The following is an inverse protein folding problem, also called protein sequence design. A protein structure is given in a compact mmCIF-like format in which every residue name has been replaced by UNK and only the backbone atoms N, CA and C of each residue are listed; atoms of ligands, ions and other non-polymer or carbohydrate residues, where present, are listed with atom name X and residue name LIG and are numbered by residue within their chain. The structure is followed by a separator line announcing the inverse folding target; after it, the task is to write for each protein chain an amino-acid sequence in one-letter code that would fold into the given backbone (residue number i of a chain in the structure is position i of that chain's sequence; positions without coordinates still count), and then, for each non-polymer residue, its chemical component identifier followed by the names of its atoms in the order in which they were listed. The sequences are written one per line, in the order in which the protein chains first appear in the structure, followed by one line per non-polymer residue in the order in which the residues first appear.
data_IF_824349440170
#
_entry.id   IF_824349440170
#
_cell.length_a   1.000
_cell.length_b   1.000
_cell.length_c   1.000
_cell.angle_alpha   90.00
_cell.angle_beta   90.00
_cell.angle_gamma   90.00
#
_symmetry.space_group_name_H-M   'P 1'
#
loop_
_entity.id
_entity.type
_entity.pdbx_description
1 polymer ?
#
# COMPACT_ATOMS: atom_id res chain seq x y z
N UNK A 1 13.29 -3.01 6.85
CA UNK A 1 13.73 -3.38 5.52
C UNK A 1 12.08 -4.16 5.13
N UNK A 2 11.55 -3.98 4.40
CA UNK A 2 10.49 -4.76 3.69
C UNK A 2 10.68 -5.54 2.25
N UNK A 3 9.64 -6.14 2.11
CA UNK A 3 10.03 -7.22 0.88
C UNK A 3 8.76 -6.96 -0.36
N UNK A 4 8.57 -7.73 -1.44
CA UNK A 4 7.73 -7.96 -2.28
C UNK A 4 7.54 -9.16 -3.08
N UNK A 5 6.46 -8.95 -3.74
CA UNK A 5 6.36 -10.59 -3.95
C UNK A 5 5.64 -10.17 -5.44
N UNK A 6 6.38 -11.10 -6.21
CA UNK A 6 6.59 -10.77 -7.95
C UNK A 6 4.69 -11.74 -8.44
N UNK A 7 4.45 -12.41 -7.92
CA UNK A 7 2.78 -13.05 -8.19
C UNK A 7 1.98 -14.06 -6.64
N UNK A 8 1.37 -14.30 -6.48
CA UNK A 8 0.36 -15.01 -5.75
C UNK A 8 1.30 -16.70 -5.21
N UNK A 9 1.83 -17.09 -6.35
CA UNK A 9 2.95 -18.55 -6.48
C UNK A 9 4.15 -18.11 -6.07
N UNK A 10 4.76 -17.25 -5.94
CA UNK A 10 5.98 -16.91 -5.65
C UNK A 10 6.32 -16.79 -4.34
N UNK A 11 7.55 -17.27 -3.71
CA UNK A 11 7.70 -16.38 -1.96
C UNK A 11 8.08 -15.04 -2.15
N UNK A 12 8.45 -14.33 -1.19
CA UNK A 12 8.53 -13.16 -1.17
C UNK A 12 10.24 -12.58 -0.87
N UNK A 13 10.50 -11.88 -1.38
CA UNK A 13 11.88 -11.11 -2.05
C UNK A 13 12.10 -9.99 -1.05
N UNK A 14 13.09 -9.60 -0.47
CA UNK A 14 13.86 -8.38 0.31
C UNK A 14 13.86 -7.18 -0.45
N UNK A 15 13.19 -6.16 -0.14
CA UNK A 15 13.30 -4.98 -1.14
C UNK A 15 14.72 -3.87 -0.61
N UNK A 16 15.97 -3.62 -1.67
CA UNK A 16 16.76 -2.91 -0.93
C UNK A 16 16.58 -1.72 -2.17
N UNK A 17 17.07 -0.84 -2.22
CA UNK A 17 17.00 0.43 -3.25
C UNK A 17 17.02 0.21 -4.49
N UNK A 18 17.84 -0.52 -5.12
CA UNK A 18 17.96 -0.85 -6.58
C UNK A 18 16.90 -1.74 -6.84
N UNK A 19 16.70 -2.90 -6.17
CA UNK A 19 15.60 -3.53 -6.45
C UNK A 19 14.05 -2.92 -6.25
N UNK A 20 13.72 -1.92 -5.18
CA UNK A 20 12.73 -1.33 -5.75
C UNK A 20 12.53 -0.18 -7.17
N UNK A 21 13.77 0.74 -7.25
CA UNK A 21 13.93 1.07 -8.46
C UNK A 21 14.20 0.48 -9.77
N UNK A 22 14.19 -0.82 -9.99
CA UNK A 22 14.19 -1.85 -11.05
C UNK A 22 12.82 -2.17 -11.23
N UNK A 23 12.20 -2.13 -10.12
CA UNK A 23 10.22 -2.80 -10.12
C UNK A 23 9.85 -1.49 -10.70
N UNK A 24 9.75 -1.03 -10.02
CA UNK A 24 9.29 1.14 -10.73
C UNK A 24 9.46 1.36 -11.85
N UNK A 25 10.87 1.51 -12.07
CA UNK A 25 10.80 1.64 -13.45
C UNK A 25 11.21 0.94 -14.62
N UNK A 26 10.47 -0.32 -14.04
CA UNK A 26 10.51 -1.35 -15.43
C UNK A 26 9.41 -1.25 -16.57
N UNK A 27 9.73 -1.10 -17.62
CA UNK A 27 9.25 -0.67 -19.22
C UNK A 27 7.96 -1.71 -18.89
N UNK A 28 7.95 -3.12 -18.46
CA UNK A 28 7.06 -3.55 -18.22
C UNK A 28 5.60 -3.23 -17.40
N UNK A 29 6.77 -2.97 -16.10
CA UNK A 29 5.52 -2.34 -15.37
C UNK A 29 4.54 -0.69 -15.68
N UNK A 30 5.12 0.13 -16.36
CA UNK A 30 4.87 0.71 -17.25
C UNK A 30 3.85 0.65 -17.91
N UNK A 31 3.49 -0.45 -18.63
CA UNK A 31 2.85 -0.68 -19.64
C UNK A 31 1.33 -1.54 -19.15
N UNK A 32 1.90 -2.24 -18.27
CA UNK A 32 0.58 -2.78 -17.54
C UNK A 32 -0.35 -1.60 -16.41
N UNK A 33 0.37 -0.33 -15.77
CA UNK A 33 -0.36 0.23 -15.25
C UNK A 33 -1.10 1.37 -16.86
N UNK A 34 -0.27 1.74 -17.80
CA UNK A 34 -1.20 2.39 -18.47
C UNK A 34 -2.50 1.79 -19.52
N UNK A 35 -2.07 0.44 -19.04
CA UNK A 35 -2.96 -0.85 -19.88
C UNK A 35 -3.99 -0.69 -18.70
N UNK A 36 -3.75 -0.68 -17.98
CA UNK A 36 -5.02 -0.54 -16.21
C UNK A 36 -5.89 0.64 -16.34
N UNK A 37 -5.23 1.89 -16.74
CA UNK A 37 -5.89 3.36 -16.72
C UNK A 37 -6.82 3.42 -17.71
N UNK A 38 -5.98 2.86 -19.08
CA UNK A 38 -6.73 3.08 -20.51
C UNK A 38 -8.50 2.44 -20.06
N UNK A 39 -8.08 1.36 -19.70
CA UNK A 39 -9.24 0.96 -19.65
C UNK A 39 -10.76 1.06 -18.82
N UNK A 40 -10.02 1.62 -17.42
CA UNK A 40 -10.50 2.33 -16.60
C UNK A 40 -11.36 3.50 -16.87
N UNK A 41 -10.50 4.20 -17.91
CA UNK A 41 -10.96 4.96 -18.09
C UNK A 41 -12.17 5.15 -19.28
N UNK A 42 -12.12 4.34 -20.29
CA UNK A 42 -13.22 3.15 -20.90
C UNK A 42 -13.87 2.83 -20.21
N UNK A 43 -14.22 2.30 -19.34
CA UNK A 43 -15.34 2.12 -18.64
C UNK A 43 -16.28 3.32 -17.98
N UNK A 44 -15.45 4.10 -17.61
CA UNK A 44 -15.94 5.39 -16.81
C UNK A 44 -16.81 6.24 -18.01
N UNK A 45 -16.08 5.95 -18.98
CA UNK A 45 -16.57 7.22 -20.05
C UNK A 45 -18.21 6.13 -21.03
N UNK A 46 -18.03 4.74 -20.76
CA UNK A 46 -19.01 4.05 -21.10
C UNK A 46 -20.16 4.44 -19.92
N UNK A 47 -19.60 4.31 -19.05
CA UNK A 47 -20.92 4.53 -17.54
C UNK A 47 -21.36 5.96 -18.02
N UNK A 48 -20.95 7.13 -18.02
CA UNK A 48 -21.23 8.38 -17.91
C UNK A 48 -22.22 8.34 -19.36
N UNK A 49 -22.07 8.06 -20.46
CA UNK A 49 -23.32 7.80 -21.45
C UNK A 49 -24.42 7.40 -20.85
N UNK A 50 -24.35 6.31 -20.06
CA UNK A 50 -26.03 5.93 -19.59
C UNK A 50 -26.14 4.66 -20.11
N UNK A 51 -25.99 4.23 -21.34
CA UNK A 51 -26.67 3.11 -22.54
C UNK A 51 -26.71 1.80 -21.73
N UNK A 52 -27.54 1.11 -21.58
CA UNK A 52 -28.00 0.00 -21.07
C UNK A 52 -27.12 -1.26 -21.72
N UNK A 53 -27.01 -1.12 -22.66
CA UNK A 53 -26.27 -1.91 -23.58
C UNK A 53 -24.87 -1.93 -23.51
N UNK A 54 -24.41 -1.01 -23.05
CA UNK A 54 -22.51 -0.78 -23.29
C UNK A 54 -22.07 -1.30 -21.80
N UNK A 55 -23.32 -0.95 -21.12
CA UNK A 55 -22.89 -1.74 -19.46
C UNK A 55 -22.42 -2.75 -19.31
N UNK A 56 -22.25 -3.53 -20.26
CA UNK A 56 -21.45 -4.94 -20.65
C UNK A 56 -19.70 -4.58 -20.83
N UNK A 57 -20.25 -4.09 -21.82
CA UNK A 57 -18.46 -3.54 -22.69
C UNK A 57 -17.87 -2.83 -21.33
N UNK A 58 -18.62 -1.86 -20.60
CA UNK A 58 -17.48 -1.41 -19.49
C UNK A 58 -17.14 -2.39 -18.43
N UNK A 59 -18.32 -2.98 -18.18
CA UNK A 59 -18.19 -4.65 -17.32
C UNK A 59 -16.87 -5.39 -17.05
N UNK A 60 -16.85 -5.93 -18.88
CA UNK A 60 -15.57 -6.35 -19.46
C UNK A 60 -14.01 -5.56 -19.33
N UNK A 61 -14.57 -4.43 -19.28
CA UNK A 61 -13.04 -3.33 -19.56
C UNK A 61 -12.69 -3.47 -18.08
N UNK A 62 -13.40 -3.27 -17.30
CA UNK A 62 -12.78 -3.23 -15.53
C UNK A 62 -12.26 -5.00 -15.32
N UNK A 63 -13.45 -5.95 -16.24
CA UNK A 63 -12.32 -7.42 -15.55
C UNK A 63 -11.00 -7.37 -16.70
N UNK A 64 -10.89 -6.69 -17.45
CA UNK A 64 -9.79 -6.71 -18.15
C UNK A 64 -8.43 -5.76 -17.64
N UNK A 65 -8.85 -4.65 -16.72
CA UNK A 65 -8.13 -3.74 -15.91
C UNK A 65 -7.47 -5.05 -14.88
N UNK A 66 -8.79 -5.61 -14.16
CA UNK A 66 -8.10 -6.68 -13.08
C UNK A 66 -7.69 -7.64 -13.43
N UNK A 67 -7.61 -7.98 -14.42
CA UNK A 67 -6.05 -9.05 -14.93
C UNK A 67 -5.30 -8.41 -15.19
N UNK A 68 -5.00 -7.33 -15.45
CA UNK A 68 -3.58 -6.83 -15.57
C UNK A 68 -3.20 -6.06 -13.95
N UNK A 69 -3.51 -5.95 -13.36
CA UNK A 69 -3.62 -5.94 -11.84
C UNK A 69 -2.91 -6.52 -11.50
N UNK A 70 -3.43 -7.96 -11.67
CA UNK A 70 -3.05 -9.18 -10.74
C UNK A 70 -1.53 -9.69 -11.55
N UNK A 71 -1.26 -8.96 -12.70
CA UNK A 71 0.31 -9.47 -13.22
C UNK A 71 1.24 -8.34 -12.60
N UNK A 72 0.73 -7.26 -11.95
CA UNK A 72 1.55 -6.76 -10.88
C UNK A 72 2.49 -7.06 -9.95
N UNK A 73 3.35 -6.83 -9.94
CA UNK A 73 4.08 -7.13 -8.74
C UNK A 73 3.45 -6.38 -6.92
N UNK A 74 3.88 -6.61 -6.14
CA UNK A 74 3.29 -6.28 -5.13
C UNK A 74 4.43 -5.73 -4.10
N UNK A 75 4.28 -4.99 -3.69
CA UNK A 75 5.29 -4.45 -1.95
C UNK A 75 4.23 -4.66 -1.05
N UNK A 76 5.37 -5.52 0.16
CA UNK A 76 4.99 -5.90 1.56
C UNK A 76 5.43 -4.98 2.45
N UNK A 77 5.16 -3.61 2.81
CA UNK A 77 5.71 -2.56 3.87
C UNK A 77 5.79 -2.83 5.34
N UNK A 78 4.71 -3.62 5.47
CA UNK A 78 4.27 -3.97 6.61
C UNK A 78 5.53 -4.58 7.50
N UNK A 79 5.24 -5.63 6.96
CA UNK A 79 5.65 -6.89 7.71
C UNK A 79 6.95 -7.83 6.37
N UNK A 80 8.21 -8.72 7.30
CA UNK A 80 8.66 -9.54 5.84
C UNK A 80 8.39 -11.23 6.46
N UNK A 81 9.24 -12.46 5.87
CA UNK A 81 8.05 -13.19 6.67
C UNK A 81 9.44 -14.21 7.22
N UNK A 82 9.34 -15.15 8.29
CA UNK A 82 10.12 -16.50 8.11
C UNK A 82 10.05 -17.49 6.97
N UNK A 83 11.50 -18.23 6.67
CA UNK A 83 11.56 -19.21 5.80
C UNK A 83 10.62 -20.23 6.30
N UNK A 84 9.30 -20.80 5.41
CA UNK A 84 8.53 -22.30 5.85
C UNK A 84 8.43 -22.76 4.51
N UNK A 85 8.11 -23.67 4.42
CA UNK A 85 7.53 -24.56 3.45
C UNK A 85 6.23 -23.97 2.86
N UNK A 86 6.05 -24.48 1.43
CA UNK A 86 5.15 -24.13 0.73
C UNK A 86 3.93 -25.67 0.60
N UNK A 87 2.96 -25.24 0.49
CA UNK A 87 2.26 -26.54 0.12
C UNK A 87 2.44 -27.80 -0.76
N UNK A 88 3.56 -27.26 -1.32
CA UNK A 88 4.20 -28.76 -2.44
C UNK A 88 5.44 -28.95 -1.60
N UNK A 89 6.01 -28.26 -0.34
CA UNK A 89 7.32 -28.14 0.08
C UNK A 89 8.28 -27.51 0.01
N UNK A 90 8.30 -26.58 -0.93
CA UNK A 90 9.09 -25.95 -1.07
C UNK A 90 9.79 -24.63 -0.38
N UNK A 91 11.13 -24.90 0.27
CA UNK A 91 10.95 -23.93 1.14
C UNK A 91 11.26 -22.20 0.61
N UNK A 92 10.83 -21.26 1.48
CA UNK A 92 11.03 -19.92 1.02
C UNK A 92 10.56 -19.06 2.29
N UNK A 93 10.15 -17.75 1.66
CA UNK A 93 9.67 -16.40 2.60
C UNK A 93 8.18 -16.73 2.33
N UNK A 94 7.67 -17.67 2.48
CA UNK A 94 6.25 -17.61 2.34
C UNK A 94 5.20 -16.40 3.02
N UNK A 95 4.62 -15.89 2.21
CA UNK A 95 3.49 -14.71 2.83
C UNK A 95 2.63 -15.69 3.97
N UNK A 96 2.67 -16.06 4.93
CA UNK A 96 2.04 -16.95 6.14
C UNK A 96 2.03 -16.20 7.45
N UNK A 97 0.59 -15.81 7.73
CA UNK A 97 0.69 -14.90 9.03
C UNK A 97 1.56 -15.35 9.59
N UNK A 98 1.48 -17.02 10.26
CA UNK A 98 1.92 -17.55 11.39
C UNK A 98 3.68 -17.35 10.85
N UNK A 99 4.27 -16.71 9.94
CA UNK A 99 5.34 -16.45 9.75
C UNK A 99 5.96 -14.62 9.76
N UNK A 100 5.00 -14.04 9.75
CA UNK A 100 4.79 -12.44 9.96
C UNK A 100 6.02 -11.95 10.87
N UNK A 101 7.11 -10.89 10.35
CA UNK A 101 7.80 -10.36 11.13
C UNK A 101 7.02 -8.58 10.71
N UNK A 102 7.25 -7.84 11.72
CA UNK A 102 6.62 -6.42 11.35
C UNK A 102 7.93 -5.77 11.05
N UNK A 103 7.73 -5.08 10.29
CA UNK A 103 8.53 -3.88 9.98
C UNK A 103 9.08 -2.64 10.81
N UNK A 104 7.82 -2.43 11.49
CA UNK A 104 7.42 -0.87 11.83
C UNK A 104 7.29 -0.09 10.75
N UNK A 105 6.79 -0.26 9.67
CA UNK A 105 6.29 0.18 8.44
C UNK A 105 5.06 0.02 8.81
N UNK A 106 3.96 1.46 8.21
CA UNK A 106 2.76 1.19 8.09
C UNK A 106 2.22 1.65 6.80
N UNK A 107 1.45 0.86 6.12
CA UNK A 107 1.07 1.53 4.93
C UNK A 107 -0.65 1.87 5.03
N UNK A 108 -1.52 3.12 4.64
CA UNK A 108 -2.56 3.43 4.63
C UNK A 108 -3.21 3.53 2.76
N UNK A 109 -4.13 3.02 2.61
CA UNK A 109 -4.93 3.51 1.44
C UNK A 109 -5.72 4.61 1.50
N UNK A 110 -6.03 5.33 0.64
CA UNK A 110 -6.55 6.84 0.34
C UNK A 110 -7.11 6.23 -1.14
N UNK A 111 -8.40 5.96 -0.86
CA UNK A 111 -9.43 5.22 -2.33
C UNK A 111 -10.26 6.65 -3.12
N UNK A 112 -10.46 5.96 -4.23
CA UNK A 112 -11.63 6.75 -4.50
C UNK A 112 -11.53 7.85 -4.69
N UNK A 113 -10.66 8.87 -5.23
CA UNK A 113 -9.90 9.98 -4.82
C UNK A 113 -9.81 10.47 -6.84
N UNK A 114 -10.96 11.73 -7.28
CA UNK A 114 -10.67 12.24 -7.97
C UNK A 114 -9.15 11.94 -8.71
N UNK A 115 -8.46 13.27 -7.72
CA UNK A 115 -7.69 13.98 -8.37
C UNK A 115 -6.34 13.70 -6.86
N UNK A 116 -5.32 12.61 -7.05
CA UNK A 116 -4.90 12.13 -5.85
C UNK A 116 -3.83 13.38 -5.64
N UNK A 117 -3.13 14.28 -6.66
CA UNK A 117 -2.11 15.31 -6.23
C UNK A 117 -2.80 15.98 -5.44
N UNK A 118 -4.25 16.67 -5.67
CA UNK A 118 -5.07 17.50 -4.94
C UNK A 118 -5.10 17.14 -3.86
N UNK A 119 -5.65 16.03 -3.18
CA UNK A 119 -5.28 15.23 -2.31
C UNK A 119 -4.13 15.63 -1.26
N UNK A 120 -2.87 15.30 -1.78
CA UNK A 120 -1.91 15.78 -1.14
C UNK A 120 -1.35 17.24 -0.99
N UNK A 121 -1.94 18.08 -1.60
CA UNK A 121 -2.15 19.63 -1.39
C UNK A 121 -2.86 19.84 -0.24
N UNK A 122 -4.05 19.53 -0.01
CA UNK A 122 -4.86 19.53 1.21
C UNK A 122 -4.23 19.31 2.28
N UNK A 123 -3.02 18.67 2.40
CA UNK A 123 -2.28 18.36 3.14
C UNK A 123 -1.17 19.44 4.06
N UNK A 124 -0.71 20.37 3.08
CA UNK A 124 0.03 21.16 3.02
C UNK A 124 -0.29 22.38 4.60
N UNK A 125 0.91 22.86 5.27
CA UNK A 125 0.07 23.86 6.56
C UNK A 125 0.96 25.19 6.13
N UNK A 126 0.61 26.21 7.15
CA UNK A 126 1.22 27.46 6.50
C UNK A 126 3.06 27.62 7.24
N UNK A 127 2.92 26.45 7.70
CA UNK A 127 4.15 26.19 8.88
C UNK A 127 4.87 24.84 7.72
N UNK A 128 4.32 24.50 6.96
CA UNK A 128 4.77 23.37 6.28
C UNK A 128 3.95 23.57 4.70
N UNK A 129 4.73 24.59 3.78
CA UNK A 129 3.90 24.84 2.64
C UNK A 129 4.69 23.96 1.25
N UNK A 130 5.32 23.02 1.80
CA UNK A 130 5.61 22.14 0.62
C UNK A 130 5.15 20.35 0.92
N UNK A 131 5.25 19.45 -0.15
CA UNK A 131 4.79 18.28 0.48
C UNK A 131 5.96 17.10 1.32
N UNK A 132 7.06 17.57 0.70
CA UNK A 132 8.28 16.97 1.27
C UNK A 132 8.78 17.14 2.51
N UNK A 133 8.65 18.64 3.40
CA UNK A 133 8.66 19.01 4.73
C UNK A 133 7.50 18.36 5.30
N UNK A 134 5.98 18.40 4.51
CA UNK A 134 4.80 17.79 5.73
C UNK A 134 5.23 16.94 5.44
N UNK A 135 5.62 15.83 4.92
CA UNK A 135 5.85 14.42 4.94
C UNK A 135 6.95 13.87 5.85
N UNK A 136 8.23 14.74 6.41
CA UNK A 136 8.92 14.42 6.48
C UNK A 136 8.47 14.52 8.22
N UNK A 137 7.69 15.61 8.79
CA UNK A 137 7.08 16.13 9.92
C UNK A 137 6.29 15.00 10.28
N UNK A 138 5.16 14.56 9.38
CA UNK A 138 4.63 13.22 9.86
C UNK A 138 5.30 11.71 10.07
N UNK A 139 6.63 11.85 9.73
CA UNK A 139 7.06 10.44 9.60
C UNK A 139 6.53 9.84 8.30
N UNK A 140 6.50 10.17 7.30
CA UNK A 140 5.98 9.70 6.22
C UNK A 140 6.84 9.42 5.13
N UNK A 141 7.19 8.30 4.84
CA UNK A 141 8.72 7.93 4.17
C UNK A 141 8.45 7.54 2.46
N UNK A 142 6.95 7.21 1.51
CA UNK A 142 6.66 7.33 0.65
C UNK A 142 5.06 7.53 0.14
N UNK A 143 5.11 8.40 -0.53
CA UNK A 143 3.43 8.75 -1.22
C UNK A 143 3.28 8.51 -2.77
N UNK A 144 2.47 7.49 -3.27
CA UNK A 144 3.06 7.63 -4.78
C UNK A 144 1.01 7.39 -4.45
N UNK A 145 0.80 7.56 -6.15
CA UNK A 145 0.08 7.50 -6.92
C UNK A 145 -0.70 5.82 -7.26
N UNK A 146 -1.68 5.39 -6.91
CA UNK A 146 -1.97 3.61 -7.35
C UNK A 146 -2.35 3.30 -8.61
N UNK A 147 -2.13 1.70 -9.36
CA UNK A 147 -2.20 1.68 -10.41
C UNK A 147 -3.70 1.79 -11.47
N UNK A 148 -4.31 2.21 -10.25
CA UNK A 148 -5.61 2.65 -10.71
C UNK A 148 -5.57 4.25 -11.62
N UNK A 149 -4.92 4.79 -10.78
CA UNK A 149 -5.21 6.35 -10.94
C UNK A 149 -5.66 7.11 -9.96
N UNK A 150 -6.55 6.28 -9.19
CA UNK A 150 -7.69 7.37 -8.69
C UNK A 150 -7.55 6.69 -6.99
N UNK A 151 -6.41 6.78 -6.35
CA UNK A 151 -5.98 6.24 -5.14
C UNK A 151 -4.32 6.88 -4.90
N UNK A 152 -3.76 6.85 -3.28
CA UNK A 152 -2.86 6.70 -2.91
C UNK A 152 -2.83 5.80 -1.91
N UNK A 153 -1.52 5.87 -1.73
CA UNK A 153 -0.62 4.90 -0.87
C UNK A 153 0.25 5.91 -0.08
N UNK A 154 0.05 5.60 1.26
CA UNK A 154 0.77 6.29 2.19
C UNK A 154 1.91 5.75 2.94
N UNK A 155 3.47 5.69 3.10
CA UNK A 155 3.81 4.47 3.40
C UNK A 155 4.52 5.73 4.56
N UNK A 156 4.30 5.21 6.30
CA UNK A 156 5.10 5.90 7.55
C UNK A 156 5.41 5.06 8.42
N UNK A 157 6.33 5.70 9.01
CA UNK A 157 6.69 4.92 10.70
C UNK A 157 5.74 5.05 11.23
N UNK A 158 6.07 3.30 12.32
CA UNK A 158 5.10 3.12 12.98
C UNK A 158 5.22 3.89 13.89
N UNK A 159 4.09 4.46 14.95
CA UNK A 159 4.71 5.03 16.71
C UNK A 159 3.91 4.08 17.33
N UNK A 160 4.69 3.48 18.34
CA UNK A 160 4.40 2.64 19.45
C UNK A 160 3.62 3.36 20.43
N UNK A 161 3.36 4.07 20.51
CA UNK A 161 2.69 5.10 21.30
C UNK A 161 1.18 5.70 20.64
N UNK A 162 0.78 4.91 19.24
CA UNK A 162 -0.65 5.34 18.67
C UNK A 162 -1.05 3.82 18.73
N UNK A 163 -0.47 2.90 19.22
CA UNK A 163 -1.05 1.78 19.32
C UNK A 163 -1.26 0.81 17.83
N UNK A 164 -1.38 -0.49 17.61
CA UNK A 164 -1.74 -0.94 16.63
C UNK A 164 -1.30 -0.98 14.93
N UNK A 165 -1.11 -1.57 14.58
CA UNK A 165 -1.41 -0.85 12.45
C UNK A 165 -2.16 0.06 12.39
N UNK A 166 -3.51 -0.60 12.35
CA UNK A 166 -4.81 0.01 12.75
C UNK A 166 -5.08 1.31 13.06
N UNK A 167 -4.56 1.53 14.50
CA UNK A 167 -4.82 2.68 15.01
C UNK A 167 -3.79 3.54 14.47
N UNK A 168 -2.31 3.04 14.38
CA UNK A 168 -1.41 4.27 13.46
C UNK A 168 -1.99 4.16 12.07
N UNK A 169 -2.83 3.91 11.32
CA UNK A 169 -3.95 3.76 10.61
C UNK A 169 -4.79 5.17 10.65
N UNK A 170 -5.38 4.88 11.41
CA UNK A 170 -6.43 5.47 12.32
C UNK A 170 -5.85 7.18 12.19
N UNK A 171 -4.66 7.38 12.86
CA UNK A 171 -4.51 8.59 13.43
C UNK A 171 -3.57 8.98 12.48
N UNK A 172 -3.20 8.74 11.55
CA UNK A 172 -2.49 8.94 10.02
C UNK A 172 -3.36 9.94 9.25
N UNK A 173 -4.29 9.12 8.81
CA UNK A 173 -5.37 9.56 8.33
C UNK A 173 -5.81 10.74 8.97
N UNK A 174 -6.68 10.63 10.49
CA UNK A 174 -6.71 12.04 10.99
C UNK A 174 -6.12 13.09 10.65
N UNK A 175 -4.76 13.03 10.83
CA UNK A 175 -3.56 14.14 10.69
C UNK A 175 -3.81 14.41 9.33
N UNK A 176 -3.91 14.06 8.40
CA UNK A 176 -4.38 13.91 7.01
C UNK A 176 -5.37 14.72 6.35
N UNK A 177 -6.36 14.48 7.60
CA UNK A 177 -7.86 14.76 6.98
C UNK A 177 -8.29 14.32 5.99
N UNK A 178 -8.14 12.40 5.49
CA UNK A 178 -8.96 11.97 5.05
C UNK A 178 -9.14 10.49 5.92
N UNK A 179 -10.19 9.51 4.67
CA UNK A 179 -10.55 8.57 5.36
C UNK A 179 -9.42 7.49 5.00
N UNK A 180 -9.57 6.33 6.14
CA UNK A 180 -8.83 5.40 5.67
C UNK A 180 -9.65 4.39 4.55
N UNK A 181 -8.96 3.48 4.02
CA UNK A 181 -9.96 1.81 3.97
C UNK A 181 -9.17 1.06 4.86
N UNK A 182 -10.49 1.01 5.58
CA UNK A 182 -10.90 -0.42 6.68
C UNK A 182 -10.92 -1.91 5.76
N UNK A 183 -9.94 -1.66 4.69
CA UNK A 183 -9.80 -3.17 4.32
C UNK A 183 -8.21 -3.54 5.06
N UNK A 184 -7.01 -2.42 4.97
CA UNK A 184 -5.80 -2.44 5.10
C UNK A 184 -5.25 -3.01 6.22
N UNK A 185 -6.47 -3.78 7.13
CA UNK A 185 -6.16 -3.98 8.58
C UNK A 185 -4.98 -5.54 8.57
N UNK A 186 -4.49 -6.07 7.85
CA UNK A 186 -3.22 -7.22 7.58
C UNK A 186 -1.89 -6.61 7.52
N UNK A 187 -1.29 -6.96 8.58
CA UNK A 187 0.05 -6.67 8.26
C UNK A 187 1.13 -7.58 6.70
N UNK A 188 0.26 -8.40 6.51
CA UNK A 188 0.64 -9.04 4.76
C UNK A 188 -0.19 -8.28 3.97
N UNK A 189 -0.83 -7.01 4.17
CA UNK A 189 -1.24 -6.26 2.65
C UNK A 189 -0.52 -6.26 1.87
N UNK A 190 -0.88 -6.67 0.64
CA UNK A 190 0.09 -6.17 -0.46
C UNK A 190 -0.41 -4.59 -1.28
N UNK A 191 0.40 -3.98 -1.29
CA UNK A 191 0.29 -3.30 -2.50
C UNK A 191 1.16 -2.88 -3.57
N UNK A 192 0.13 -3.09 -4.67
CA UNK A 192 0.24 -2.90 -6.00
C UNK A 192 1.88 -1.99 -6.46
N UNK A 193 2.74 -2.03 -6.87
CA UNK A 193 3.80 -1.10 -7.60
C UNK A 193 3.39 -0.05 -8.28
N UNK A 194 3.75 0.85 -8.36
CA UNK A 194 3.65 2.04 -8.93
C UNK A 194 4.43 2.23 -10.30
N UNK A 195 4.20 3.24 -10.84
CA UNK A 195 5.56 3.86 -12.21
C UNK A 195 6.14 4.95 -11.50
N UNK A 196 7.07 4.93 -11.78
CA UNK A 196 8.34 5.89 -11.36
C UNK A 196 7.72 6.97 -10.94
N UNK A 197 7.08 7.57 -12.16
CA UNK A 197 6.83 9.03 -12.28
C UNK A 197 5.06 9.20 -11.28
N UNK A 198 4.58 8.13 -10.59
CA UNK A 198 3.54 8.17 -9.67
C UNK A 198 3.82 8.44 -8.04
N UNK A 199 5.22 8.23 -8.34
CA UNK A 199 5.85 8.55 -6.89
C UNK A 199 6.02 10.55 -6.44
N UNK A 200 5.00 10.63 -5.60
CA UNK A 200 5.02 12.05 -5.22
C UNK A 200 5.73 12.50 -4.28
N UNK A 201 6.00 11.35 -3.25
CA UNK A 201 7.36 11.66 -2.27
C UNK A 201 7.81 10.49 -2.36
N UNK A 202 8.85 10.78 -1.93
CA UNK A 202 10.18 9.33 -1.55
C UNK A 202 11.31 9.52 -0.23
N UNK A 203 11.34 9.54 0.52
CA UNK A 203 12.50 10.08 1.60
C UNK A 203 13.45 8.24 1.52
N UNK A 204 13.90 8.13 0.21
CA UNK A 204 14.74 7.06 0.05
C UNK A 204 15.79 6.32 1.31
N UNK A 205 16.39 7.75 2.00
CA UNK A 205 17.47 6.99 2.92
C UNK A 205 16.67 6.33 4.22
N UNK A 206 15.49 6.56 4.68
CA UNK A 206 14.91 6.12 5.96
C UNK A 206 14.12 4.83 5.43
N UNK A 207 13.66 5.15 4.42
CA UNK A 207 12.55 4.24 3.99
C UNK A 207 13.10 2.79 4.12
N UNK A 208 14.20 2.64 3.58
CA UNK A 208 15.06 1.54 3.48
C UNK A 208 16.17 1.30 4.11
N UNK A 209 16.24 1.93 5.48
CA UNK A 209 17.04 1.35 6.65
C UNK A 209 16.41 1.72 8.17
N UNK A 210 14.86 2.02 7.51
CA UNK A 210 13.97 2.56 8.96
C UNK A 210 13.53 0.82 9.58
N UNK A 211 13.50 0.69 10.97
CA UNK A 211 13.40 -0.48 11.59
C UNK A 211 12.56 0.12 12.77
N UNK A 212 11.49 -0.76 13.58
CA UNK A 212 11.22 -0.09 14.81
C UNK A 212 11.02 -1.47 15.40
N UNK A 213 11.99 -1.78 16.25
CA UNK A 213 12.11 -3.09 16.94
C UNK A 213 11.28 -2.67 18.13
N UNK A 214 10.76 -2.34 18.99
CA UNK A 214 9.90 -1.80 19.87
C UNK A 214 8.50 -2.13 19.28
N UNK A 215 7.91 -1.67 18.58
CA UNK A 215 6.51 -1.59 17.44
C UNK A 215 6.65 -3.18 17.16
N UNK A 216 7.57 -4.14 16.60
CA UNK A 216 7.31 -5.34 16.35
C UNK A 216 7.52 -6.44 17.34
N UNK A 217 8.33 -6.03 18.46
CA UNK A 217 8.51 -6.94 19.56
C UNK A 217 7.13 -7.03 20.27
N UNK A 218 5.99 -5.74 20.28
CA UNK A 218 4.90 -5.16 20.81
C UNK A 218 3.82 -5.92 20.23
N UNK A 219 4.10 -6.06 18.67
CA UNK A 219 2.77 -6.76 18.25
C UNK A 219 3.01 -7.50 17.08
N UNK A 220 4.39 -8.26 17.19
CA UNK A 220 4.57 -9.29 16.38
C UNK A 220 3.38 -10.54 16.74
N UNK A 221 3.23 -11.04 18.06
CA UNK A 221 2.40 -12.10 18.05
C UNK A 221 0.55 -11.62 17.93
N UNK A 222 -0.06 -10.73 17.73
CA UNK A 222 -0.49 -10.31 17.56
C UNK A 222 -1.16 -10.43 16.11
N UNK A 223 -0.24 -10.13 15.34
CA UNK A 223 -0.25 -10.88 13.41
C UNK A 223 -0.53 -11.81 12.84
N UNK A 224 0.63 -12.99 13.67
CA UNK A 224 0.84 -14.33 13.84
C UNK A 224 -0.03 -15.01 14.73
N UNK A 225 -1.07 -14.73 15.29
CA UNK A 225 -1.75 -15.08 15.95
C UNK A 225 -3.18 -15.57 15.06
N UNK A 226 -3.52 -14.25 14.52
CA UNK A 226 -4.49 -14.01 13.82
C UNK A 226 -6.01 -13.86 14.47
N UNK A 227 -6.12 -13.23 15.62
CA UNK A 227 -6.57 -12.45 16.64
C UNK A 227 -6.85 -11.00 15.98
N UNK A 228 -7.89 -10.54 15.88
CA UNK A 228 -8.10 -9.25 15.89
C UNK A 228 -7.88 -8.55 17.00
N UNK A 229 -7.39 -7.80 17.51
CA UNK A 229 -6.90 -7.57 18.51
C UNK A 229 -8.03 -6.18 18.47
N UNK A 230 -8.85 -6.16 19.39
CA UNK A 230 -9.71 -4.40 19.74
C UNK A 230 -8.25 -3.42 19.50
N UNK A 231 -9.03 -2.54 18.87
CA UNK A 231 -8.53 -1.34 18.51
C UNK A 231 -8.11 -0.74 19.45
N UNK A 232 -7.01 0.45 19.61
CA UNK A 232 -7.66 1.65 20.99
C UNK A 232 -9.02 2.19 20.37
N UNK A 233 -9.38 2.57 19.05
CA UNK A 233 -10.57 3.23 18.30
C UNK A 233 -11.94 2.41 19.04
N UNK A 234 -11.99 1.00 18.97
CA UNK A 234 -12.69 0.22 19.25
C UNK A 234 -12.91 0.25 20.49
N UNK A 235 -12.35 0.92 21.51
CA UNK A 235 -12.52 1.02 23.07
C UNK A 235 -12.67 2.07 23.75
N UNK A 236 -12.75 3.24 22.50
CA UNK A 236 -13.10 4.44 22.72
C UNK A 236 -14.56 4.61 22.18
N UNK A 237 -15.09 4.00 21.66
CA UNK A 237 -16.68 3.60 21.01
C UNK A 237 -17.60 2.94 21.56
N UNK A 238 -17.36 2.40 23.28
CA UNK A 238 -18.10 1.84 24.38
C UNK A 238 -17.89 2.98 25.45
#
# INVERSE_FOLDING_TARGET
MFCYQQNFFNPTKEVDRNVFWALVGAPYTKELIDGIRIRKEKAATIMAANVEEEQILASAALGEADQLKKKLPAFIFQATFDVTKSKKGYEGAWRKQAATRLTGLVVMDIDHVDNPVDVTRGWLTDDCPCLGDRCRELGILLVYVTPSGHGLKVVFKARTEWGNLIDNQHRMAALLGVEVDEACKDASRMSFICRKEDILFINEQELFSYENKEFAEKYNDVYRGGHSQPTLFDTVRR
#
